data_IF_808213429453
#
_entry.id   IF_808213429453
#
_cell.length_a   1.000
_cell.length_b   1.000
_cell.length_c   1.000
_cell.angle_alpha   90.00
_cell.angle_beta   90.00
_cell.angle_gamma   90.00
#
_symmetry.space_group_name_H-M   'P 1'
#
loop_
_entity.id
_entity.type
_entity.pdbx_description
1 polymer ?
#
# COMPACT_ATOMS: atom_id res chain seq x y z
N UNK A 1 38.87 -3.95 59.44
CA UNK A 1 38.59 -3.70 57.92
C UNK A 1 38.16 -4.50 56.92
N UNK A 2 38.31 -6.23 57.07
CA UNK A 2 38.02 -6.61 56.19
C UNK A 2 36.49 -6.25 55.44
N UNK A 3 35.30 -6.21 55.93
CA UNK A 3 34.02 -5.86 55.95
C UNK A 3 33.85 -4.39 54.84
N UNK A 4 34.66 -3.31 55.26
CA UNK A 4 34.81 -2.57 54.45
C UNK A 4 35.01 -2.45 53.48
N UNK A 5 36.44 -3.59 52.89
CA UNK A 5 37.22 -3.83 51.82
C UNK A 5 36.32 -4.50 50.46
N UNK A 6 35.43 -5.29 51.49
CA UNK A 6 34.40 -6.28 50.85
C UNK A 6 33.37 -5.23 49.93
N UNK A 7 32.97 -4.24 50.82
CA UNK A 7 31.86 -3.45 50.28
C UNK A 7 32.59 -2.26 49.04
N UNK A 8 33.68 -1.59 49.37
CA UNK A 8 34.81 -0.86 48.37
C UNK A 8 34.79 -1.98 47.11
N UNK A 9 35.06 -3.50 47.05
CA UNK A 9 35.13 -4.33 45.84
C UNK A 9 34.17 -4.36 45.26
N UNK A 10 33.23 -4.57 46.12
CA UNK A 10 31.46 -4.83 45.27
C UNK A 10 30.98 -3.05 44.50
N UNK A 11 31.46 -2.22 45.22
CA UNK A 11 30.93 -1.08 44.21
C UNK A 11 32.09 -0.94 43.00
N UNK A 12 32.84 -1.12 43.06
CA UNK A 12 34.01 -1.13 41.93
C UNK A 12 33.60 -1.90 40.86
N UNK A 13 33.17 -3.30 41.29
CA UNK A 13 32.11 -4.27 40.10
C UNK A 13 30.92 -3.37 39.49
N UNK A 14 30.14 -3.05 40.51
CA UNK A 14 29.15 -2.42 39.72
C UNK A 14 29.17 -0.65 39.21
N UNK A 15 31.02 -0.22 39.18
CA UNK A 15 31.34 0.94 38.01
C UNK A 15 32.16 0.25 36.97
N UNK A 16 32.31 -0.85 36.74
CA UNK A 16 33.02 -1.38 35.25
C UNK A 16 31.69 -1.89 34.46
N UNK A 17 30.92 -1.84 34.39
CA UNK A 17 29.77 -2.71 33.89
C UNK A 17 29.16 -1.83 32.78
N UNK A 18 29.92 -0.76 31.82
CA UNK A 18 29.52 -0.28 30.58
C UNK A 18 28.35 -1.09 30.14
N UNK A 19 27.10 -0.34 29.44
CA UNK A 19 25.53 -0.77 29.42
C UNK A 19 26.05 -1.45 28.00
N UNK A 20 26.46 -2.72 27.50
CA UNK A 20 26.48 -2.79 26.13
C UNK A 20 24.89 -2.83 25.57
N UNK A 21 24.57 -1.90 24.30
CA UNK A 21 23.42 -1.74 23.67
C UNK A 21 23.53 -3.28 23.43
N UNK A 22 22.40 -4.55 23.06
CA UNK A 22 22.26 -5.28 22.46
C UNK A 22 22.26 -4.94 21.05
N UNK A 23 21.32 -3.65 21.11
CA UNK A 23 20.75 -3.32 19.33
C UNK A 23 21.88 -3.06 18.81
N UNK A 24 23.73 -2.80 19.22
CA UNK A 24 24.61 -2.74 18.46
C UNK A 24 25.30 -3.75 18.02
N UNK A 25 24.27 -4.99 18.28
CA UNK A 25 25.07 -6.21 17.68
C UNK A 25 24.16 -6.58 16.69
N UNK A 26 22.87 -6.10 16.28
CA UNK A 26 21.98 -6.17 15.20
C UNK A 26 22.60 -6.19 14.08
N UNK A 27 22.46 -6.87 13.01
CA UNK A 27 22.79 -6.04 11.52
C UNK A 27 21.76 -6.20 10.43
N UNK A 28 21.35 -5.73 10.50
CA UNK A 28 19.75 -5.05 9.58
C UNK A 28 20.38 -5.85 8.05
N UNK A 29 21.41 -5.76 7.26
CA UNK A 29 21.91 -6.37 6.35
C UNK A 29 22.66 -8.21 6.47
N UNK A 30 22.16 -8.80 7.71
CA UNK A 30 22.11 -10.26 7.22
C UNK A 30 20.63 -11.14 6.85
N UNK A 31 20.98 -11.12 5.46
CA UNK A 31 19.89 -12.24 4.92
C UNK A 31 19.70 -11.21 3.79
N UNK A 32 19.79 -10.04 3.36
CA UNK A 32 19.38 -9.12 2.79
C UNK A 32 20.27 -9.54 1.28
N UNK A 33 21.26 -10.41 0.99
CA UNK A 33 21.14 -10.83 -0.84
C UNK A 33 21.35 -12.49 -0.67
N UNK A 34 21.24 -12.52 -1.95
CA UNK A 34 21.37 -13.98 -2.62
C UNK A 34 19.79 -14.25 -3.35
N UNK A 35 19.63 -15.13 -4.19
CA UNK A 35 18.27 -15.24 -4.89
C UNK A 35 17.39 -16.27 -4.55
N UNK A 36 16.37 -16.29 -4.15
CA UNK A 36 15.31 -17.28 -4.13
C UNK A 36 15.04 -17.76 -5.44
N UNK A 37 15.33 -19.55 -5.66
CA UNK A 37 15.06 -20.17 -6.47
C UNK A 37 13.78 -21.54 -6.30
N UNK A 38 12.69 -20.88 -5.87
CA UNK A 38 11.67 -21.43 -5.72
C UNK A 38 10.33 -21.23 -6.40
N UNK A 39 10.29 -20.75 -7.46
CA UNK A 39 9.24 -20.93 -8.47
C UNK A 39 8.53 -21.92 -8.13
N UNK A 40 7.14 -22.27 -7.95
CA UNK A 40 6.26 -23.26 -7.88
C UNK A 40 5.96 -23.70 -9.25
N UNK A 41 6.62 -24.83 -9.33
CA UNK A 41 7.66 -26.21 -10.67
C UNK A 41 9.02 -26.09 -11.02
N UNK A 42 9.72 -24.88 -10.33
CA UNK A 42 11.35 -25.40 -10.46
C UNK A 42 11.38 -26.82 -9.27
N UNK A 43 11.75 -27.73 -10.59
CA UNK A 43 12.21 -29.24 -10.02
C UNK A 43 13.36 -28.83 -9.55
N UNK A 44 14.08 -28.19 -8.61
CA UNK A 44 15.48 -28.56 -8.30
C UNK A 44 15.55 -28.98 -7.20
N UNK A 45 16.56 -30.47 -7.47
CA UNK A 45 16.75 -31.52 -6.27
C UNK A 45 17.69 -31.10 -5.31
N UNK A 46 16.83 -30.95 -3.67
CA UNK A 46 18.01 -30.83 -2.58
C UNK A 46 18.94 -31.36 -2.65
N UNK A 47 20.00 -32.12 -3.25
CA UNK A 47 20.98 -32.75 -3.29
C UNK A 47 21.40 -31.84 -4.64
N UNK A 48 20.90 -31.20 -5.72
CA UNK A 48 21.82 -30.50 -6.77
C UNK A 48 22.27 -29.36 -5.90
N UNK A 49 21.52 -28.82 -4.83
CA UNK A 49 21.70 -27.59 -4.21
C UNK A 49 22.86 -27.53 -3.32
N UNK A 50 22.92 -28.83 -2.64
CA UNK A 50 23.93 -29.35 -1.45
C UNK A 50 25.29 -29.36 -2.12
N UNK A 51 25.30 -29.86 -3.36
CA UNK A 51 26.39 -30.42 -4.37
C UNK A 51 27.06 -28.79 -5.21
N UNK A 52 25.93 -28.05 -5.25
CA UNK A 52 26.55 -26.77 -5.84
C UNK A 52 26.10 -25.31 -5.16
N UNK A 53 26.46 -24.79 -3.68
CA UNK A 53 26.38 -23.99 -3.17
C UNK A 53 26.37 -22.37 -3.49
N UNK A 54 27.58 -22.32 -4.97
CA UNK A 54 28.23 -21.34 -4.99
C UNK A 54 26.87 -21.14 -6.39
N UNK A 55 26.39 -21.53 -6.86
CA UNK A 55 25.25 -21.87 -8.20
C UNK A 55 23.72 -21.26 -7.70
N UNK A 56 23.63 -21.67 -5.88
CA UNK A 56 21.87 -21.38 -6.19
C UNK A 56 22.63 -20.85 -4.43
N UNK A 57 22.78 -20.07 -4.49
CA UNK A 57 22.64 -18.52 -3.43
C UNK A 57 21.55 -18.66 -2.71
N UNK A 58 21.39 -19.28 -1.53
CA UNK A 58 20.02 -18.87 -0.86
C UNK A 58 19.93 -17.55 -0.44
N UNK A 59 18.99 -16.76 -0.25
CA UNK A 59 18.94 -15.36 0.01
C UNK A 59 17.68 -15.61 1.11
N UNK A 60 18.10 -14.93 2.49
CA UNK A 60 17.00 -14.86 3.51
C UNK A 60 15.47 -13.77 3.08
N UNK A 61 15.71 -12.99 2.51
CA UNK A 61 14.08 -12.49 2.15
C UNK A 61 14.01 -11.88 2.97
N UNK A 62 15.45 -10.75 3.82
CA UNK A 62 15.23 -9.68 5.10
C UNK A 62 15.10 -8.21 4.72
N UNK A 63 14.81 -7.86 5.07
CA UNK A 63 15.02 -6.06 4.63
C UNK A 63 15.44 -5.14 5.26
N UNK A 64 16.50 -3.73 5.47
CA UNK A 64 16.95 -3.32 6.57
C UNK A 64 16.22 -2.14 6.55
N UNK A 65 15.72 -2.56 6.54
CA UNK A 65 14.15 -1.15 7.16
C UNK A 65 14.35 -0.68 8.41
N UNK A 66 13.47 0.43 8.99
CA UNK A 66 13.11 1.01 10.08
C UNK A 66 12.31 0.03 10.58
N UNK A 67 12.30 -0.72 11.75
CA UNK A 67 10.83 -1.17 12.38
C UNK A 67 11.54 -1.22 13.74
N UNK A 68 10.38 -0.88 14.85
CA UNK A 68 10.18 -1.26 16.46
C UNK A 68 9.13 -2.72 16.53
N UNK A 69 9.71 -3.46 17.41
CA UNK A 69 9.45 -4.61 18.18
C UNK A 69 7.88 -5.07 17.55
N UNK A 70 7.62 -6.24 16.66
CA UNK A 70 6.50 -6.64 16.20
C UNK A 70 5.49 -4.96 16.13
N UNK A 71 6.29 -4.23 15.09
CA UNK A 71 5.63 -2.48 14.72
C UNK A 71 4.42 -3.27 13.49
N UNK A 72 3.71 -2.54 13.36
CA UNK A 72 2.73 -2.37 12.33
C UNK A 72 3.12 -1.59 11.21
N UNK A 73 3.78 -0.57 11.13
CA UNK A 73 4.84 -0.19 10.09
C UNK A 73 6.29 -0.65 9.73
N UNK A 74 6.64 -0.74 8.64
CA UNK A 74 7.95 -1.20 8.38
C UNK A 74 8.62 -0.58 6.98
N UNK A 75 9.56 0.71 7.86
CA UNK A 75 9.74 1.52 6.09
C UNK A 75 11.03 0.70 5.86
N UNK A 76 11.09 0.63 4.63
CA UNK A 76 12.19 -0.06 3.69
C UNK A 76 12.78 0.33 2.49
N UNK A 77 14.03 0.64 2.24
CA UNK A 77 14.29 0.98 0.80
C UNK A 77 13.43 -0.18 0.03
N UNK A 78 13.23 0.51 -1.52
CA UNK A 78 12.95 -0.95 -2.51
C UNK A 78 13.70 -0.72 -3.75
N UNK A 79 14.40 -2.31 -3.81
CA UNK A 79 14.87 -2.38 -5.12
C UNK A 79 14.27 -2.49 -6.53
N UNK A 80 12.85 -3.21 -5.80
CA UNK A 80 11.99 -4.46 -7.46
C UNK A 80 11.21 -4.92 -6.46
N UNK A 81 9.67 -4.77 -7.14
CA UNK A 81 8.85 -5.51 -6.64
C UNK A 81 8.07 -6.45 -7.55
N UNK A 82 8.92 -7.14 -8.12
CA UNK A 82 8.57 -8.29 -9.49
C UNK A 82 8.85 -9.54 -9.06
N UNK A 83 7.60 -10.35 -8.69
CA UNK A 83 8.09 -11.78 -8.96
C UNK A 83 8.54 -12.22 -6.90
N UNK A 84 8.51 -13.21 -6.79
CA UNK A 84 8.62 -14.16 -5.41
C UNK A 84 10.22 -13.73 -4.89
N UNK A 85 10.92 -14.14 -5.89
CA UNK A 85 12.67 -13.61 -5.43
C UNK A 85 12.77 -12.33 -4.62
N UNK A 86 11.87 -11.13 -4.99
CA UNK A 86 11.60 -9.62 -4.74
C UNK A 86 10.63 -9.85 -3.19
N UNK A 87 10.16 -10.85 -2.57
CA UNK A 87 9.44 -10.70 -1.60
C UNK A 87 9.63 -9.51 -0.06
N UNK A 88 10.79 -9.42 0.01
CA UNK A 88 10.98 -8.31 1.02
C UNK A 88 11.59 -7.17 0.51
N UNK A 89 11.28 -6.99 -1.09
CA UNK A 89 11.79 -5.82 -1.70
C UNK A 89 12.81 -5.01 -2.11
N UNK A 90 14.04 -5.91 -1.10
CA UNK A 90 15.39 -5.03 -0.94
C UNK A 90 16.32 -6.54 -1.25
N UNK A 91 17.30 -6.01 -1.85
CA UNK A 91 18.26 -6.84 -2.20
C UNK A 91 19.88 -5.83 -2.41
N UNK A 92 20.61 -6.42 -1.27
CA UNK A 92 22.02 -5.74 -0.86
C UNK A 92 22.99 -5.66 -2.20
N UNK A 93 22.34 -6.52 -3.65
CA UNK A 93 23.08 -6.74 -4.72
C UNK A 93 22.27 -5.58 -5.87
N UNK A 94 21.13 -5.51 -6.04
CA UNK A 94 20.20 -4.68 -6.27
C UNK A 94 20.44 -2.87 -7.03
N UNK A 95 21.09 -3.06 -8.02
CA UNK A 95 21.84 -1.85 -8.38
C UNK A 95 20.60 -1.14 -9.68
N UNK A 96 20.40 0.11 -8.85
CA UNK A 96 19.20 1.10 -9.73
C UNK A 96 18.15 1.31 -9.73
N UNK A 97 17.64 1.02 -8.61
CA UNK A 97 16.18 1.36 -7.88
C UNK A 97 16.14 1.84 -6.21
N UNK A 98 16.82 3.16 -6.00
CA UNK A 98 16.61 3.82 -4.91
C UNK A 98 15.54 4.09 -4.94
N UNK A 99 14.05 3.56 -3.86
CA UNK A 99 12.63 4.20 -3.45
C UNK A 99 12.63 3.58 -2.05
N UNK A 100 12.35 4.69 -1.62
CA UNK A 100 11.60 4.45 0.13
C UNK A 100 10.12 3.87 -0.06
N UNK A 101 9.83 2.69 0.36
CA UNK A 101 8.08 2.76 0.72
C UNK A 101 7.94 1.79 1.48
N UNK A 102 6.65 1.65 1.73
CA UNK A 102 6.06 1.63 3.13
C UNK A 102 5.42 0.20 2.57
N UNK A 103 5.86 -1.13 3.29
CA UNK A 103 5.96 -2.71 2.61
C UNK A 103 4.59 -2.94 2.32
N UNK A 104 5.02 -3.80 0.97
CA UNK A 104 4.51 -5.37 0.78
C UNK A 104 4.63 -6.01 -0.83
N UNK A 105 4.80 -6.76 -1.28
CA UNK A 105 4.90 -7.12 -2.39
C UNK A 105 3.44 -7.51 -2.60
N UNK A 106 2.20 -6.66 -2.57
CA UNK A 106 1.23 -6.92 -3.16
C UNK A 106 0.72 -7.43 -4.62
N UNK A 107 -0.25 -8.37 -4.60
CA UNK A 107 -0.24 -9.16 -6.04
C UNK A 107 -0.33 -8.14 -7.53
N UNK A 108 -0.52 -8.59 -8.28
CA UNK A 108 -0.69 -7.65 -9.87
C UNK A 108 -1.90 -6.92 -9.59
N UNK A 109 -2.40 -5.68 -9.50
CA UNK A 109 -3.14 -5.79 -10.52
C UNK A 109 -4.37 -5.90 -10.63
N UNK A 110 -3.89 -6.67 -11.92
CA UNK A 110 -5.08 -7.52 -12.74
C UNK A 110 -5.72 -8.70 -11.41
N UNK A 111 -4.98 -9.17 -10.66
CA UNK A 111 -5.21 -10.23 -9.79
C UNK A 111 -5.86 -9.68 -8.39
N UNK A 112 -5.91 -8.37 -8.35
CA UNK A 112 -6.50 -7.62 -6.70
C UNK A 112 -8.22 -7.08 -7.51
N UNK A 113 -8.11 -7.01 -8.82
CA UNK A 113 -9.21 -6.68 -9.14
C UNK A 113 -10.86 -7.02 -8.75
N UNK A 114 -10.59 -8.58 -8.39
CA UNK A 114 -11.95 -9.23 -7.89
C UNK A 114 -11.91 -9.33 -6.26
N UNK A 115 -10.80 -8.49 -6.15
CA UNK A 115 -10.95 -8.40 -4.16
C UNK A 115 -10.83 -7.45 -3.91
N UNK A 116 -11.02 -6.06 -4.86
CA UNK A 116 -10.66 -5.03 -4.16
C UNK A 116 -11.62 -4.43 -2.68
N UNK A 117 -12.89 -4.93 -2.84
CA UNK A 117 -13.69 -4.64 -1.56
C UNK A 117 -12.67 -5.43 -0.28
N UNK A 118 -12.14 -6.26 -0.10
CA UNK A 118 -11.30 -6.70 0.66
C UNK A 118 -9.79 -6.22 0.91
N UNK A 119 -8.98 -6.25 -0.21
CA UNK A 119 -7.88 -5.61 -0.41
C UNK A 119 -7.74 -4.04 -0.04
N UNK A 120 -8.10 -3.59 1.31
CA UNK A 120 -8.42 -2.37 1.57
C UNK A 120 -6.66 -1.52 2.54
N UNK A 121 -6.57 -0.43 1.93
CA UNK A 121 -5.55 -0.43 2.53
C UNK A 121 -4.42 -0.49 1.79
N UNK A 122 -3.98 -1.54 0.78
CA UNK A 122 -2.92 -2.02 0.26
C UNK A 122 -2.26 -1.09 -1.03
N UNK A 123 -1.10 -1.16 -1.30
CA UNK A 123 -0.01 -0.44 -2.21
C UNK A 123 0.00 -1.34 -3.37
N UNK A 124 -0.65 -0.38 -4.45
CA UNK A 124 -0.41 -1.20 -6.14
C UNK A 124 0.26 -0.41 -6.63
N UNK A 125 0.99 -1.06 -7.93
CA UNK A 125 1.62 -0.53 -8.73
C UNK A 125 0.05 -0.46 -10.19
N UNK A 126 0.00 0.74 -10.57
CA UNK A 126 -0.68 0.83 -11.42
C UNK A 126 -0.14 0.95 -13.10
N UNK A 127 -0.53 -0.19 -13.51
CA UNK A 127 -0.68 -0.53 -15.26
C UNK A 127 -1.50 -0.05 -16.21
N UNK A 128 -1.44 0.58 -16.23
CA UNK A 128 -2.71 0.90 -17.99
C UNK A 128 -2.31 0.05 -19.10
N UNK A 129 -1.05 -0.76 -19.50
CA UNK A 129 -1.11 -1.46 -20.22
C UNK A 129 -1.68 -2.99 -20.13
N UNK A 130 -1.25 -3.15 -18.83
CA UNK A 130 -1.69 -4.21 -18.39
C UNK A 130 -3.34 -4.38 -18.03
N UNK A 131 -3.78 -3.49 -17.70
CA UNK A 131 -5.17 -3.19 -17.32
C UNK A 131 -5.69 -3.46 -19.08
N UNK A 132 -5.10 -2.94 -19.93
CA UNK A 132 -5.85 -2.80 -21.37
C UNK A 132 -5.75 -3.77 -22.22
N UNK A 133 -4.39 -4.49 -21.97
CA UNK A 133 -4.37 -6.00 -22.40
C UNK A 133 -5.04 -7.03 -21.60
N UNK A 134 -5.52 -7.21 -20.70
CA UNK A 134 -6.51 -7.83 -19.80
C UNK A 134 -7.82 -7.33 -20.08
N UNK A 135 -8.59 -6.65 -20.95
CA UNK A 135 -9.43 -6.47 -21.73
C UNK A 135 -10.65 -5.41 -20.48
N UNK A 136 -9.85 -4.79 -19.42
CA UNK A 136 -10.40 -3.87 -18.44
C UNK A 136 -10.32 -2.27 -18.84
N UNK A 137 -11.17 -1.62 -18.90
CA UNK A 137 -10.81 0.71 -18.39
C UNK A 137 -10.12 0.39 -17.46
N UNK A 138 -8.76 0.51 -17.76
CA UNK A 138 -8.04 1.08 -16.49
C UNK A 138 -8.19 2.30 -15.74
N UNK A 139 -9.12 3.50 -16.48
CA UNK A 139 -9.37 4.16 -15.37
C UNK A 139 -10.79 4.02 -14.47
N UNK A 140 -11.93 2.35 -14.90
CA UNK A 140 -12.46 2.32 -13.93
C UNK A 140 -11.77 1.08 -13.19
N UNK A 141 -10.74 0.68 -12.84
CA UNK A 141 -9.71 0.11 -12.41
C UNK A 141 -8.93 0.66 -10.59
N UNK A 142 -8.70 2.31 -11.65
CA UNK A 142 -8.40 3.16 -10.94
C UNK A 142 -9.26 4.04 -9.94
N UNK A 143 -10.46 4.33 -10.35
CA UNK A 143 -11.29 5.03 -9.69
C UNK A 143 -11.78 3.67 -8.77
N UNK A 144 -12.37 2.61 -9.01
CA UNK A 144 -12.52 1.51 -7.86
C UNK A 144 -11.97 1.47 -6.83
N UNK A 145 -10.54 0.98 -7.34
CA UNK A 145 -9.66 1.17 -6.03
C UNK A 145 -9.18 2.31 -5.63
N UNK A 146 -8.94 3.57 -5.73
CA UNK A 146 -9.29 4.66 -4.69
C UNK A 146 -10.32 4.68 -4.05
N UNK A 147 -11.90 3.98 -4.48
CA UNK A 147 -12.97 3.89 -4.38
C UNK A 147 -13.02 3.10 -2.34
N UNK A 148 -12.17 1.88 -2.99
CA UNK A 148 -11.68 1.05 -1.75
C UNK A 148 -10.49 1.61 -0.92
N UNK A 149 -10.18 2.64 -0.86
CA UNK A 149 -8.90 3.41 -0.40
C UNK A 149 -7.47 2.70 -0.38
N UNK A 150 -7.50 1.64 -1.79
CA UNK A 150 -5.70 1.42 -2.48
C UNK A 150 -5.44 2.58 -3.04
N UNK A 151 -4.37 2.46 -2.32
CA UNK A 151 -3.25 3.52 -2.76
C UNK A 151 -2.41 3.23 -3.99
N UNK A 152 -2.58 3.72 -5.04
CA UNK A 152 -1.50 3.74 -6.19
C UNK A 152 -0.39 4.19 -5.79
N UNK A 153 0.65 3.67 -6.14
CA UNK A 153 2.57 4.11 -6.39
C UNK A 153 2.41 4.94 -7.25
N UNK A 154 3.02 6.43 -6.48
CA UNK A 154 3.41 7.14 -7.27
C UNK A 154 4.97 7.59 -6.87
N UNK A 155 5.51 7.80 -7.84
CA UNK A 155 6.89 7.52 -8.16
C UNK A 155 7.87 8.63 -9.05
N UNK A 156 8.91 9.24 -8.94
CA UNK A 156 9.41 10.53 -9.47
C UNK A 156 10.30 9.55 -10.63
N UNK A 157 10.05 9.45 -11.82
CA UNK A 157 11.35 9.03 -12.50
C UNK A 157 12.30 9.85 -13.03
N UNK A 158 13.59 9.17 -12.70
CA UNK A 158 14.50 10.59 -12.37
C UNK A 158 14.71 10.50 -13.89
N UNK A 159 14.68 9.67 -14.88
CA UNK A 159 15.28 10.17 -16.53
C UNK A 159 14.10 10.88 -16.90
N UNK A 160 13.14 10.83 -16.72
CA UNK A 160 11.99 11.91 -17.16
C UNK A 160 12.18 13.20 -16.61
N UNK A 161 12.36 13.31 -15.19
CA UNK A 161 12.72 14.46 -14.51
C UNK A 161 10.89 14.98 -14.12
N UNK A 162 10.25 14.03 -13.62
CA UNK A 162 8.69 14.26 -13.37
C UNK A 162 8.19 13.55 -12.30
N UNK A 163 7.08 13.12 -12.00
CA UNK A 163 6.10 12.58 -11.04
C UNK A 163 5.30 11.62 -12.09
N UNK A 164 5.62 10.21 -11.86
CA UNK A 164 4.95 9.42 -12.24
C UNK A 164 3.76 8.26 -11.91
N UNK A 165 2.87 7.94 -12.52
CA UNK A 165 1.71 7.31 -12.11
C UNK A 165 1.65 6.00 -13.44
N UNK A 166 2.23 6.11 -14.20
CA UNK A 166 1.92 5.01 -14.84
C UNK A 166 0.59 5.28 -16.08
N UNK A 167 0.03 6.40 -16.23
CA UNK A 167 -0.82 6.94 -16.85
C UNK A 167 -0.72 8.29 -17.52
N UNK A 168 -1.46 8.43 -18.73
CA UNK A 168 -1.25 9.89 -18.86
C UNK A 168 -2.43 10.18 -19.00
N UNK A 169 -3.76 9.85 -18.50
CA UNK A 169 -4.87 10.18 -18.20
C UNK A 169 -5.03 11.58 -17.13
N UNK A 170 -5.44 12.61 -17.44
CA UNK A 170 -5.90 13.28 -17.03
C UNK A 170 -6.52 13.03 -15.72
N UNK A 171 -7.43 12.31 -15.96
CA UNK A 171 -8.63 11.86 -14.39
C UNK A 171 -7.90 11.17 -13.74
N UNK A 172 -6.68 10.54 -14.05
CA UNK A 172 -6.06 9.77 -12.83
C UNK A 172 -5.49 10.68 -11.47
N UNK A 173 -5.00 11.85 -12.07
CA UNK A 173 -4.41 13.26 -11.55
C UNK A 173 -5.63 13.88 -10.56
N UNK A 174 -6.80 14.26 -11.47
CA UNK A 174 -8.05 14.86 -10.65
C UNK A 174 -8.44 13.74 -9.67
N UNK A 175 -8.78 12.45 -9.78
CA UNK A 175 -8.83 11.38 -8.55
C UNK A 175 -7.72 11.63 -7.68
N UNK A 176 -6.80 11.68 -7.78
CA UNK A 176 -6.07 11.73 -6.43
C UNK A 176 -6.28 12.85 -5.38
N UNK A 177 -6.43 13.77 -6.03
CA UNK A 177 -6.93 15.43 -5.87
C UNK A 177 -8.31 14.78 -4.71
N UNK A 178 -9.09 14.53 -5.43
CA UNK A 178 -10.24 14.43 -5.09
C UNK A 178 -10.25 13.66 -3.90
N UNK A 179 -9.74 12.39 -4.09
CA UNK A 179 -9.32 11.75 -2.98
C UNK A 179 -9.05 12.00 -1.51
N UNK A 180 -7.93 13.03 -1.44
CA UNK A 180 -7.41 13.45 -0.67
C UNK A 180 -8.58 14.78 -0.25
N UNK A 181 -9.48 15.48 -0.95
CA UNK A 181 -10.31 16.12 -0.33
C UNK A 181 -11.71 15.54 0.50
N UNK A 182 -11.51 14.06 0.42
CA UNK A 182 -12.88 13.07 0.79
C UNK A 182 -12.47 12.18 1.35
N UNK A 183 -10.75 12.07 1.74
CA UNK A 183 -10.30 10.94 2.77
C UNK A 183 -10.74 11.14 4.23
N UNK A 184 -10.90 12.47 4.49
CA UNK A 184 -11.54 12.50 6.14
C UNK A 184 -13.15 12.39 6.40
N UNK A 185 -13.55 12.07 5.30
CA UNK A 185 -15.29 11.77 5.20
C UNK A 185 -15.05 9.96 5.25
N UNK A 186 -13.82 9.47 4.47
CA UNK A 186 -13.88 7.67 4.08
C UNK A 186 -14.27 7.47 5.13
N UNK A 187 -14.90 6.96 6.40
CA UNK A 187 -15.38 5.79 7.75
C UNK A 187 -16.60 5.32 7.32
N UNK A 188 -16.97 4.18 8.16
CA UNK A 188 -17.94 2.94 7.92
C UNK A 188 -18.42 2.97 5.99
N UNK A 189 -17.89 2.21 5.73
CA UNK A 189 -17.78 1.78 4.23
C UNK A 189 -19.49 0.82 4.29
N UNK A 190 -19.92 1.04 3.72
CA UNK A 190 -21.33 0.69 2.87
C UNK A 190 -21.09 0.18 1.15
N UNK A 191 -21.03 -0.90 1.03
CA UNK A 191 -20.90 -1.12 -0.62
C UNK A 191 -22.74 -1.32 -1.13
N UNK A 192 -22.95 -0.98 -1.79
CA UNK A 192 -24.65 -0.35 -2.89
C UNK A 192 -24.88 -2.30 -3.16
N UNK A 193 -25.59 -2.24 -3.11
CA UNK A 193 -26.47 -3.34 -3.46
C UNK A 193 -25.54 -3.63 -5.59
N UNK A 194 -25.36 -5.12 -5.37
CA UNK A 194 -24.69 -5.32 -7.00
C UNK A 194 -23.31 -4.81 -7.47
N UNK A 195 -22.91 -3.82 -6.44
CA UNK A 195 -21.74 -2.87 -6.31
C UNK A 195 -21.84 -1.90 -7.22
N UNK A 196 -23.26 -1.21 -6.86
CA UNK A 196 -23.30 0.19 -8.14
C UNK A 196 -22.15 1.07 -7.62
N UNK A 197 -22.11 0.98 -6.55
CA UNK A 197 -20.88 2.04 -5.46
C UNK A 197 -20.34 2.31 -4.19
N UNK A 198 -20.03 2.86 -4.10
CA UNK A 198 -19.56 2.88 -2.00
C UNK A 198 -19.55 3.99 -2.06
N UNK A 199 -20.27 3.59 -0.11
CA UNK A 199 -20.67 4.94 0.47
C UNK A 199 -19.89 4.70 1.92
N UNK A 200 -19.54 6.04 1.96
CA UNK A 200 -18.70 6.13 3.47
C UNK A 200 -19.35 7.43 4.11
N UNK A 201 -19.48 7.32 5.68
CA UNK A 201 -20.47 8.26 6.27
C UNK A 201 -19.86 8.54 7.38
N UNK A 202 -19.65 9.48 7.47
CA UNK A 202 -19.11 10.24 8.88
C UNK A 202 -20.16 11.40 9.38
N UNK A 203 -20.97 11.37 10.73
CA UNK A 203 -21.91 12.24 11.08
C UNK A 203 -22.71 12.27 10.15
N UNK A 204 -23.19 13.48 9.79
CA UNK A 204 -23.92 14.16 8.90
C UNK A 204 -23.71 14.27 7.17
N UNK A 205 -22.45 13.88 6.88
CA UNK A 205 -21.82 14.21 5.75
C UNK A 205 -21.24 12.68 5.26
N UNK A 206 -21.75 12.04 4.02
CA UNK A 206 -21.72 11.00 3.26
C UNK A 206 -20.99 11.32 1.99
N UNK A 207 -19.63 10.44 1.37
CA UNK A 207 -18.86 10.62 0.52
C UNK A 207 -19.70 8.98 -0.59
N UNK A 208 -19.83 9.25 -1.41
CA UNK A 208 -20.58 8.34 -2.47
C UNK A 208 -19.69 8.45 -3.80
N UNK A 209 -19.04 7.05 -4.11
CA UNK A 209 -18.12 6.85 -5.28
C UNK A 209 -19.59 6.05 -6.20
N UNK A 210 -19.95 6.54 -7.24
CA UNK A 210 -20.71 5.67 -7.90
C UNK A 210 -19.81 5.12 -9.27
N UNK A 211 -20.01 3.28 -9.19
CA UNK A 211 -19.37 2.90 -10.10
C UNK A 211 -20.37 2.54 -11.48
N UNK A 212 -21.64 2.89 -11.38
CA UNK A 212 -22.32 2.97 -12.45
C UNK A 212 -23.75 3.83 -12.89
N UNK A 213 -24.16 4.18 -13.41
CA UNK A 213 -25.40 4.89 -13.66
C UNK A 213 -26.36 4.44 -12.81
N UNK A 214 -27.09 4.76 -11.76
CA UNK A 214 -28.30 4.30 -11.35
C UNK A 214 -29.01 5.99 -10.57
N UNK A 215 -29.87 5.48 -9.87
CA UNK A 215 -30.84 6.14 -9.29
C UNK A 215 -30.46 6.04 -7.47
N UNK A 216 -30.59 7.04 -6.97
CA UNK A 216 -29.49 7.09 -5.23
C UNK A 216 -30.71 7.78 -4.60
N UNK A 217 -31.75 6.95 -4.02
CA UNK A 217 -33.05 7.47 -3.04
C UNK A 217 -32.34 7.56 -1.15
N UNK A 218 -32.51 8.55 -0.52
CA UNK A 218 -32.39 8.50 0.62
C UNK A 218 -33.21 10.02 1.16
N UNK A 219 -33.50 9.56 2.52
CA UNK A 219 -34.29 10.72 3.24
C UNK A 219 -33.94 11.16 3.99
N UNK A 220 -34.19 12.39 4.33
CA UNK A 220 -33.18 13.89 4.45
C UNK A 220 -31.73 14.57 3.96
N UNK A 221 -32.08 14.15 2.16
CA UNK A 221 -30.90 14.67 1.68
C UNK A 221 -31.17 16.17 1.80
N UNK A 222 -29.64 16.66 2.27
CA UNK A 222 -29.63 18.58 2.27
C UNK A 222 -29.20 19.09 1.23
N UNK A 223 -27.82 18.97 0.69
CA UNK A 223 -27.06 18.98 -0.84
C UNK A 223 -25.93 17.53 -1.17
N UNK A 224 -26.19 17.74 -2.58
CA UNK A 224 -25.16 17.27 -3.01
C UNK A 224 -24.61 17.81 -3.74
N UNK A 225 -23.21 17.70 -3.99
CA UNK A 225 -21.88 17.61 -4.64
C UNK A 225 -21.33 17.01 -5.12
N UNK A 226 -21.15 17.21 -6.59
CA UNK A 226 -20.04 16.24 -7.78
C UNK A 226 -19.21 16.64 -7.28
N UNK A 227 -18.10 16.20 -6.72
CA UNK A 227 -16.46 16.82 -6.32
C UNK A 227 -15.94 16.94 -7.40
N UNK A 228 -16.08 16.39 -8.45
CA UNK A 228 -15.02 16.06 -9.47
C UNK A 228 -15.18 17.11 -10.64
N UNK A 229 -16.39 17.85 -10.76
CA UNK A 229 -16.75 18.63 -11.25
C UNK A 229 -16.94 20.05 -10.78
N UNK A 230 -17.25 19.86 -9.20
CA UNK A 230 -16.71 21.05 -8.10
C UNK A 230 -18.33 21.76 -8.63
N UNK A 231 -19.37 21.03 -9.03
CA UNK A 231 -21.02 21.07 -9.18
C UNK A 231 -22.41 20.94 -8.30
N UNK A 232 -22.89 21.63 -7.79
CA UNK A 232 -24.00 21.33 -6.91
C UNK A 232 -24.84 20.82 -7.54
N UNK A 233 -25.70 19.53 -7.66
CA UNK A 233 -27.05 19.31 -8.28
C UNK A 233 -28.14 19.88 -7.60
N UNK A 234 -28.81 19.48 -8.60
CA UNK A 234 -30.57 20.22 -7.95
C UNK A 234 -30.99 18.80 -7.75
N UNK A 235 -31.68 18.85 -6.14
CA UNK A 235 -32.17 17.62 -5.98
C UNK A 235 -33.68 17.31 -6.25
N UNK A 236 -34.08 15.99 -6.46
CA UNK A 236 -35.46 15.70 -6.58
C UNK A 236 -35.90 15.14 -4.92
N UNK A 237 -37.09 15.76 -4.93
CA UNK A 237 -38.10 15.24 -3.10
C UNK A 237 -36.96 14.30 -2.29
N UNK A 238 -36.74 13.33 -2.79
CA UNK A 238 -35.81 12.48 -2.34
C UNK A 238 -34.61 11.31 -2.82
N UNK A 239 -34.02 12.14 -3.92
CA UNK A 239 -33.12 11.46 -4.40
C UNK A 239 -32.45 12.33 -5.74
N UNK A 240 -31.45 11.67 -6.31
CA UNK A 240 -30.86 11.87 -7.41
C UNK A 240 -30.34 11.10 -8.32
N UNK A 241 -30.32 11.44 -9.41
CA UNK A 241 -28.99 10.28 -10.57
C UNK A 241 -28.04 10.61 -10.45
N UNK A 242 -26.97 9.49 -9.92
CA UNK A 242 -25.81 9.49 -9.96
C UNK A 242 -24.97 8.75 -11.22
N UNK A 243 -24.27 9.53 -11.58
CA UNK A 243 -23.19 9.02 -12.80
C UNK A 243 -22.23 8.18 -12.67
N UNK A 244 -21.86 7.06 -13.43
CA UNK A 244 -20.79 6.61 -13.83
C UNK A 244 -19.64 7.05 -13.70
N UNK A 245 -18.29 6.59 -12.56
CA UNK A 245 -17.26 7.30 -12.26
C UNK A 245 -17.04 8.85 -11.73
N UNK A 246 -18.29 9.22 -10.69
CA UNK A 246 -18.48 10.21 -10.44
C UNK A 246 -18.41 10.22 -8.83
N UNK A 247 -18.09 11.00 -7.99
CA UNK A 247 -17.76 11.61 -6.59
C UNK A 247 -19.12 12.27 -6.26
N UNK A 248 -19.98 11.91 -5.76
CA UNK A 248 -20.89 12.84 -4.70
C UNK A 248 -20.41 12.80 -2.99
N UNK A 249 -20.24 14.56 -2.68
CA UNK A 249 -20.41 14.71 -1.70
C UNK A 249 -21.61 14.84 -1.13
N UNK A 250 -22.20 14.51 -0.17
CA UNK A 250 -23.97 14.29 0.41
C UNK A 250 -24.25 14.86 1.73
N UNK A 251 -24.56 15.95 1.65
CA UNK A 251 -25.08 16.56 3.17
C UNK A 251 -26.46 16.15 3.86
N UNK A 252 -26.40 15.18 4.88
CA UNK A 252 -27.71 14.82 5.41
C UNK A 252 -28.48 15.79 6.32
N UNK A 253 -29.80 15.93 6.66
CA UNK A 253 -30.27 16.89 7.73
C UNK A 253 -29.53 16.09 9.46
#
# INVERSE_FOLDING_TARGET
MIRILIVLLGFWCLISCKPVSIANKVNSFIGTGGYVQAYPGDSVSYDSIRNKPAIYPFGGLTYPGAVVPFGMVHLSPDCNTQGFDWSADYHYCGDDRGGLSNNRSDPDMIDQISTFPLSTECYCDFNQTAAEKAGFDPMEIFFKGMAYRMMWKIYWDIKKDKLELETSNPLAYKLLKVFNLTTDYMYNREILADEKGVIYQLRKTSVLWAFEDFEYQKEGLKSVTDILNNSSLNLNVSGFNASKLTIYQIADV
#
